data_IF_742696100299
#
_entry.id   IF_742696100299
#
_cell.length_a   1.000
_cell.length_b   1.000
_cell.length_c   1.000
_cell.angle_alpha   90.00
_cell.angle_beta   90.00
_cell.angle_gamma   90.00
#
_symmetry.space_group_name_H-M   'P 1'
#
loop_
_entity.id
_entity.type
_entity.pdbx_description
1 polymer ?
#
# COMPACT_ATOMS: atom_id res chain seq x y z
N UNK A 1 -3.40 18.39 -6.93
CA UNK A 1 -4.47 18.89 -7.37
C UNK A 1 -5.43 18.50 -7.00
N UNK A 2 -6.91 19.02 -6.71
CA UNK A 2 -7.96 18.69 -6.38
C UNK A 2 -9.02 18.47 -7.48
N UNK A 3 -9.62 17.19 -8.09
CA UNK A 3 -10.40 17.39 -9.01
C UNK A 3 -12.14 17.15 -8.32
N UNK A 4 -12.95 17.78 -9.05
CA UNK A 4 -14.77 17.58 -9.22
C UNK A 4 -14.81 16.39 -9.50
N UNK A 5 -15.11 15.24 -9.11
CA UNK A 5 -15.65 14.45 -10.10
C UNK A 5 -17.06 14.35 -9.87
N UNK A 6 -18.23 13.73 -10.64
CA UNK A 6 -19.70 12.90 -9.88
C UNK A 6 -19.52 11.49 -10.31
N UNK A 7 -20.37 11.09 -9.02
CA UNK A 7 -19.98 9.69 -9.23
C UNK A 7 -21.84 9.01 -8.56
N UNK A 8 -22.13 7.80 -9.21
CA UNK A 8 -23.43 7.01 -8.50
C UNK A 8 -23.16 6.43 -7.90
N UNK A 9 -23.88 6.47 -6.82
CA UNK A 9 -23.97 5.06 -5.73
C UNK A 9 -24.96 5.13 -5.31
N UNK A 10 -25.66 3.77 -4.79
CA UNK A 10 -26.80 3.04 -4.11
C UNK A 10 -26.91 4.03 -3.34
N UNK A 11 -28.47 3.59 -2.86
CA UNK A 11 -29.10 5.19 -2.04
C UNK A 11 -28.21 5.05 -0.56
N UNK A 12 -28.08 3.62 0.10
CA UNK A 12 -27.82 2.99 1.33
C UNK A 12 -26.55 2.91 1.20
N UNK A 13 -25.45 2.95 0.48
CA UNK A 13 -24.24 3.42 0.81
C UNK A 13 -24.02 4.83 0.79
N UNK A 14 -24.80 5.97 0.13
CA UNK A 14 -25.25 7.37 0.53
C UNK A 14 -24.83 7.57 1.74
N UNK A 15 -26.32 6.42 2.59
CA UNK A 15 -26.56 6.76 4.15
C UNK A 15 -25.33 6.48 4.95
N UNK A 16 -25.04 5.41 4.39
CA UNK A 16 -23.50 4.71 5.03
C UNK A 16 -22.42 6.11 4.95
N UNK A 17 -22.22 6.48 3.88
CA UNK A 17 -21.11 7.73 4.09
C UNK A 17 -21.33 8.91 4.86
N UNK A 18 -23.00 9.49 4.92
CA UNK A 18 -23.06 10.25 5.63
C UNK A 18 -22.86 9.94 7.37
N UNK A 19 -23.54 8.65 7.64
CA UNK A 19 -23.21 8.28 9.09
C UNK A 19 -21.32 8.34 9.31
N UNK A 20 -20.50 7.99 8.28
CA UNK A 20 -18.71 8.24 8.31
C UNK A 20 -18.46 9.48 7.94
N UNK A 21 -18.79 10.18 7.31
CA UNK A 21 -18.34 10.99 6.77
C UNK A 21 -18.25 12.31 7.49
N UNK A 22 -18.78 12.24 8.72
CA UNK A 22 -19.26 13.17 9.53
C UNK A 22 -19.14 14.51 9.19
N UNK A 23 -19.99 14.40 7.93
CA UNK A 23 -20.05 16.30 7.47
C UNK A 23 -19.15 16.42 6.06
N UNK A 24 -18.15 15.35 5.74
CA UNK A 24 -17.19 15.58 4.83
C UNK A 24 -17.20 14.50 3.88
N UNK A 25 -18.04 14.28 2.92
CA UNK A 25 -18.00 13.07 2.29
C UNK A 25 -16.44 12.86 1.33
N UNK A 26 -16.40 13.70 0.60
CA UNK A 26 -14.71 14.34 -0.36
C UNK A 26 -13.99 13.57 0.68
N UNK A 27 -13.68 14.55 1.57
CA UNK A 27 -12.63 13.84 2.52
C UNK A 27 -12.99 12.38 3.15
N UNK A 28 -13.47 11.36 3.26
CA UNK A 28 -13.72 10.54 3.80
C UNK A 28 -13.88 9.41 2.53
N UNK A 29 -14.27 9.85 1.44
CA UNK A 29 -13.79 8.81 0.08
C UNK A 29 -12.44 8.95 -0.37
N UNK A 30 -12.03 10.15 -0.28
CA UNK A 30 -10.37 10.20 -0.62
C UNK A 30 -9.29 9.54 0.28
N UNK A 31 -9.39 9.76 1.79
CA UNK A 31 -9.35 8.71 2.49
C UNK A 31 -9.37 7.53 2.31
N UNK A 32 -10.58 6.48 2.15
CA UNK A 32 -10.84 5.28 1.85
C UNK A 32 -10.02 4.85 0.12
N UNK A 33 -10.35 5.83 -0.47
CA UNK A 33 -9.35 5.30 -1.60
C UNK A 33 -7.98 5.26 -1.55
N UNK A 34 -7.22 6.31 -0.64
CA UNK A 34 -5.70 6.10 -0.61
C UNK A 34 -5.28 4.92 0.41
N UNK A 35 -6.35 4.25 1.40
CA UNK A 35 -6.26 3.21 2.27
C UNK A 35 -6.07 1.80 1.02
N UNK A 36 -7.31 1.66 0.08
CA UNK A 36 -7.58 0.97 -0.88
C UNK A 36 -6.03 1.24 -1.90
N UNK A 37 -5.45 1.92 -2.19
CA UNK A 37 -4.88 1.72 -2.76
C UNK A 37 -3.00 1.21 -2.14
N UNK A 38 -3.30 1.66 -0.59
CA UNK A 38 -1.98 0.55 0.00
C UNK A 38 -2.34 -0.86 0.25
N UNK A 39 -3.54 -1.17 0.34
CA UNK A 39 -4.10 -2.24 0.51
C UNK A 39 -3.76 -3.23 -0.59
N UNK A 40 -4.00 -2.10 -1.80
CA UNK A 40 -3.60 -3.09 -3.05
C UNK A 40 -1.96 -3.54 -3.27
N UNK A 41 -1.07 -2.35 -3.33
CA UNK A 41 0.25 -2.30 -3.18
C UNK A 41 0.81 -3.23 -2.08
N UNK A 42 -0.11 -3.74 -0.98
CA UNK A 42 0.77 -4.64 -0.03
C UNK A 42 0.53 -6.18 -0.80
N UNK A 43 -0.85 -6.32 -0.87
CA UNK A 43 -1.00 -7.15 -1.54
C UNK A 43 -0.03 -7.56 -3.18
N UNK A 44 -0.25 -6.88 -3.70
CA UNK A 44 1.36 -6.96 -5.02
C UNK A 44 2.24 -7.20 -4.34
N UNK A 45 3.15 -6.49 -3.33
CA UNK A 45 4.23 -6.74 -2.68
C UNK A 45 4.31 -7.85 -2.21
N UNK A 46 3.21 -8.65 -1.31
CA UNK A 46 3.54 -9.65 -0.88
C UNK A 46 3.93 -10.71 -2.11
N UNK A 47 3.00 -10.50 -2.98
CA UNK A 47 2.64 -11.83 -4.29
C UNK A 47 4.46 -11.73 -4.53
N UNK A 48 4.98 -10.49 -4.60
CA UNK A 48 5.96 -10.10 -5.55
C UNK A 48 6.93 -11.11 -4.54
N UNK A 49 7.38 -11.07 -3.72
CA UNK A 49 7.94 -11.38 -2.79
C UNK A 49 7.82 -13.02 -2.56
N UNK A 50 6.45 -13.30 -2.40
CA UNK A 50 6.43 -14.88 -2.84
C UNK A 50 6.85 -15.77 -3.45
N UNK A 51 6.62 -14.91 -4.90
CA UNK A 51 7.43 -15.29 -6.43
C UNK A 51 8.98 -15.31 -6.28
N UNK A 52 9.08 -13.77 -5.69
CA UNK A 52 11.05 -14.38 -5.02
C UNK A 52 11.46 -15.04 -4.57
N UNK A 53 10.33 -15.45 -3.38
CA UNK A 53 11.12 -17.24 -2.57
C UNK A 53 11.09 -18.25 -3.67
N UNK A 54 10.31 -18.14 -4.27
CA UNK A 54 10.68 -19.50 -5.14
C UNK A 54 11.94 -19.75 -6.06
N UNK A 55 11.85 -18.39 -6.46
CA UNK A 55 13.07 -18.43 -6.86
C UNK A 55 14.37 -18.67 -6.33
N UNK A 56 15.25 -20.07 -6.48
CA UNK A 56 16.51 -20.33 -5.51
C UNK A 56 17.83 -19.30 -6.26
N UNK A 57 17.33 -19.09 -7.56
CA UNK A 57 18.44 -18.01 -7.92
C UNK A 57 18.67 -16.38 -7.46
N UNK A 58 17.61 -16.12 -7.41
CA UNK A 58 17.41 -15.15 -6.61
C UNK A 58 17.55 -15.17 -5.16
N UNK A 59 17.08 -16.11 -4.58
CA UNK A 59 17.50 -16.42 -2.83
C UNK A 59 18.97 -16.24 -2.76
N UNK A 60 19.67 -17.01 -3.70
CA UNK A 60 21.18 -17.08 -3.91
C UNK A 60 21.99 -15.96 -3.99
N UNK A 61 21.12 -15.17 -4.77
CA UNK A 61 21.90 -13.98 -5.03
C UNK A 61 21.52 -13.16 -3.43
N UNK A 62 20.46 -13.05 -3.18
CA UNK A 62 19.91 -12.19 -1.86
C UNK A 62 20.98 -12.58 -0.55
N UNK A 63 21.07 -13.90 -0.46
CA UNK A 63 22.37 -14.35 0.62
C UNK A 63 23.40 -14.23 0.42
N UNK A 64 24.30 -13.95 -0.72
CA UNK A 64 25.50 -13.07 -1.40
C UNK A 64 24.95 -11.68 -0.72
N UNK A 65 23.98 -10.78 -0.91
CA UNK A 65 23.97 -9.63 -0.13
C UNK A 65 24.21 -9.50 1.10
N UNK A 66 23.48 -10.81 1.70
CA UNK A 66 23.53 -10.96 3.70
C UNK A 66 25.11 -10.11 3.90
N UNK A 67 26.03 -10.44 3.35
CA UNK A 67 27.48 -10.69 3.90
C UNK A 67 27.79 -9.43 3.88
N UNK A 68 27.27 -8.03 3.38
CA UNK A 68 27.44 -6.67 3.29
C UNK A 68 26.28 -5.66 3.75
N UNK A 69 25.51 -6.36 4.46
CA UNK A 69 24.45 -5.70 5.50
C UNK A 69 24.86 -4.98 6.27
N UNK A 70 25.55 -5.30 6.91
CA UNK A 70 26.32 -4.92 8.54
C UNK A 70 27.48 -3.54 7.72
N UNK A 71 27.83 -3.37 6.48
CA UNK A 71 28.80 -2.27 6.11
C UNK A 71 28.46 -1.16 6.53
N UNK A 72 29.28 -0.18 7.43
CA UNK A 72 28.70 1.25 7.72
C UNK A 72 28.26 1.12 8.85
N UNK A 73 27.93 -0.15 9.94
CA UNK A 73 27.36 0.21 11.07
C UNK A 73 27.76 0.36 12.27
N UNK A 74 29.59 -0.13 12.47
CA UNK A 74 30.55 -0.04 13.33
C UNK A 74 31.49 1.07 12.64
N UNK A 75 31.26 1.82 11.64
CA UNK A 75 31.90 2.83 11.28
C UNK A 75 31.83 4.28 11.97
N UNK A 76 32.03 4.04 13.67
CA UNK A 76 32.39 5.30 14.54
C UNK A 76 33.26 5.98 13.44
N UNK A 77 32.52 7.47 13.64
CA UNK A 77 32.97 8.95 12.94
C UNK A 77 34.57 9.24 13.07
#
# INVERSE_FOLDING_TARGET
MKQKIAVTLDHDLVSFLDEQARGNRSEYLNALLVQKRQQTLEVEMIAALQQDNEDFAYQSEVAAWDAVAGDGLDAEG
#
